data_IF_927824357582
#
_entry.id   IF_927824357582
#
_cell.length_a   1.000
_cell.length_b   1.000
_cell.length_c   1.000
_cell.angle_alpha   90.00
_cell.angle_beta   90.00
_cell.angle_gamma   90.00
#
_symmetry.space_group_name_H-M   'P 1'
#
loop_
_entity.id
_entity.type
_entity.pdbx_description
1 polymer ?
#
# COMPACT_ATOMS: atom_id res chain seq x y z
N UNK A 1 8.85 -48.47 -21.05
CA UNK A 1 9.37 -47.78 -21.26
C UNK A 1 8.47 -46.34 -20.79
N UNK A 2 9.21 -45.74 -19.62
CA UNK A 2 8.44 -44.63 -18.90
C UNK A 2 8.66 -43.54 -19.66
N UNK A 3 7.59 -42.23 -19.94
CA UNK A 3 7.69 -41.61 -20.55
C UNK A 3 6.23 -40.46 -19.22
N UNK A 4 6.83 -39.77 -18.17
CA UNK A 4 7.53 -38.46 -17.90
C UNK A 4 6.47 -36.94 -18.00
N UNK A 5 5.91 -37.00 -17.38
CA UNK A 5 4.98 -35.83 -17.09
C UNK A 5 5.12 -34.61 -17.84
N UNK A 6 4.37 -33.88 -18.42
CA UNK A 6 4.02 -32.59 -18.41
C UNK A 6 2.62 -32.19 -18.09
N UNK A 7 2.51 -31.95 -16.82
CA UNK A 7 1.64 -30.85 -15.87
C UNK A 7 1.87 -29.23 -16.85
N UNK A 8 1.05 -29.08 -18.10
CA UNK A 8 0.41 -28.14 -17.84
C UNK A 8 -0.68 -27.61 -17.16
N UNK A 9 0.45 -26.53 -16.21
CA UNK A 9 -0.20 -25.77 -15.32
C UNK A 9 -1.68 -24.49 -16.40
N UNK A 10 -2.80 -24.75 -16.04
CA UNK A 10 -3.41 -23.55 -16.34
C UNK A 10 -3.89 -23.17 -15.49
N UNK A 11 -3.16 -21.98 -15.69
CA UNK A 11 -2.98 -21.00 -14.91
C UNK A 11 -4.64 -20.19 -14.97
N UNK A 12 -5.72 -19.96 -14.15
CA UNK A 12 -7.20 -19.80 -14.05
C UNK A 12 -6.77 -18.42 -14.83
N UNK A 13 -7.39 -18.99 -16.21
CA UNK A 13 -8.23 -17.57 -17.01
C UNK A 13 -8.61 -16.66 -16.11
N UNK A 14 -7.54 -15.59 -16.43
CA UNK A 14 -7.18 -13.99 -16.42
C UNK A 14 -8.53 -13.98 -17.27
N UNK A 15 -9.68 -13.43 -16.49
CA UNK A 15 -10.89 -12.61 -16.55
C UNK A 15 -10.21 -11.08 -16.78
N UNK A 16 -9.45 -10.51 -17.94
CA UNK A 16 -9.08 -9.70 -18.14
C UNK A 16 -10.43 -8.70 -18.65
N UNK A 17 -10.67 -8.05 -17.27
CA UNK A 17 -11.96 -6.82 -17.16
C UNK A 17 -10.53 -5.81 -17.11
N UNK A 18 -10.55 -4.91 -18.40
CA UNK A 18 -9.50 -4.21 -18.64
C UNK A 18 -9.69 -3.55 -17.70
N UNK A 19 -8.37 -3.14 -16.35
CA UNK A 19 -8.18 -2.47 -15.11
C UNK A 19 -8.79 -1.18 -15.83
N UNK A 20 -9.36 -0.71 -15.22
CA UNK A 20 -10.23 0.78 -15.56
C UNK A 20 -10.32 1.67 -14.24
N UNK A 21 -8.95 2.66 -14.19
CA UNK A 21 -8.51 3.18 -12.82
C UNK A 21 -9.44 4.23 -12.03
N UNK A 22 -10.38 4.63 -13.57
CA UNK A 22 -11.02 5.62 -13.32
C UNK A 22 -12.55 4.97 -12.41
N UNK A 23 -12.87 3.92 -13.29
CA UNK A 23 -14.22 3.33 -12.83
C UNK A 23 -14.02 2.56 -11.07
N UNK A 24 -12.64 1.75 -10.91
CA UNK A 24 -12.15 1.64 -9.57
C UNK A 24 -11.96 2.86 -8.65
N UNK A 25 -11.96 4.23 -8.67
CA UNK A 25 -11.89 5.00 -7.85
C UNK A 25 -12.97 5.62 -7.89
N UNK A 26 -13.92 5.77 -8.62
CA UNK A 26 -15.77 5.90 -9.01
C UNK A 26 -16.58 4.91 -7.62
N UNK A 27 -16.09 3.57 -8.08
CA UNK A 27 -16.59 2.50 -7.05
C UNK A 27 -16.21 2.91 -5.70
N UNK A 28 -14.77 2.93 -5.42
CA UNK A 28 -14.27 3.47 -4.18
C UNK A 28 -14.90 4.06 -3.22
N UNK A 29 -15.21 5.79 -4.65
CA UNK A 29 -15.95 6.79 -3.71
C UNK A 29 -17.57 6.86 -3.81
N UNK A 30 -18.03 5.45 -3.99
CA UNK A 30 -19.25 4.83 -4.05
C UNK A 30 -19.54 4.37 -2.58
N UNK A 31 -18.56 3.06 -2.49
CA UNK A 31 -18.58 2.49 -1.23
C UNK A 31 -18.58 3.50 0.15
N UNK A 32 -17.50 4.61 -0.12
CA UNK A 32 -17.15 5.72 0.68
C UNK A 32 -18.01 6.66 1.16
N UNK A 33 -19.22 6.57 0.68
CA UNK A 33 -20.43 7.03 0.63
C UNK A 33 -21.42 6.53 1.01
N UNK A 34 -21.48 5.46 0.86
CA UNK A 34 -22.66 4.39 2.19
C UNK A 34 -23.02 5.09 3.11
N UNK A 35 -24.12 4.99 3.69
CA UNK A 35 -24.65 6.20 4.87
C UNK A 35 -25.48 4.99 5.47
N UNK A 36 -24.62 4.84 6.50
CA UNK A 36 -25.48 3.40 8.22
C UNK A 36 -26.90 4.16 8.03
N UNK A 37 -27.95 3.58 7.94
CA UNK A 37 -29.63 3.05 8.06
C UNK A 37 -30.29 3.64 7.59
N UNK A 38 -29.42 4.14 5.89
CA UNK A 38 -30.04 4.01 4.31
C UNK A 38 -30.00 3.23 3.14
N UNK A 39 -28.51 2.33 3.65
CA UNK A 39 -27.74 1.30 2.98
C UNK A 39 -28.26 0.05 3.97
N UNK A 40 -29.06 -0.98 2.95
CA UNK A 40 -29.06 -2.51 3.71
C UNK A 40 -28.06 -3.16 3.81
N UNK A 41 -27.63 -4.27 4.46
CA UNK A 41 -26.90 -4.81 4.73
C UNK A 41 -26.47 -5.69 3.48
N UNK A 42 -27.77 -6.45 2.92
CA UNK A 42 -27.16 -6.79 1.07
C UNK A 42 -26.78 -6.23 0.30
N UNK A 43 -26.84 -4.49 0.27
CA UNK A 43 -26.22 -3.56 -0.28
C UNK A 43 -24.57 -3.80 0.31
N UNK A 44 -24.53 -3.68 1.19
CA UNK A 44 -22.86 -3.61 1.92
C UNK A 44 -22.44 -4.95 1.37
N UNK A 45 -23.27 -5.94 1.66
CA UNK A 45 -22.06 -7.00 0.85
C UNK A 45 -22.28 -7.15 -0.42
N UNK A 46 -22.88 -6.78 -1.21
CA UNK A 46 -23.08 -6.64 -2.88
C UNK A 46 -21.79 -5.95 -2.83
N UNK A 47 -21.73 -4.69 -2.53
CA UNK A 47 -20.41 -3.44 -2.65
C UNK A 47 -19.21 -4.39 -2.22
N UNK A 48 -19.05 -5.03 -0.92
CA UNK A 48 -17.97 -5.29 -0.86
C UNK A 48 -17.58 -6.30 -1.40
N UNK A 49 -18.44 -7.54 -2.07
CA UNK A 49 -17.95 -8.25 -2.98
C UNK A 49 -17.21 -7.54 -4.61
N UNK A 50 -18.04 -6.74 -5.01
CA UNK A 50 -17.76 -5.74 -6.19
C UNK A 50 -16.15 -5.34 -5.83
N UNK A 51 -15.80 -4.43 -5.10
CA UNK A 51 -14.63 -3.92 -4.23
C UNK A 51 -13.77 -5.36 -4.12
N UNK A 52 -14.10 -6.03 -3.47
CA UNK A 52 -12.67 -7.37 -3.29
C UNK A 52 -12.35 -7.59 -4.69
N UNK A 53 -13.14 -8.08 -5.80
CA UNK A 53 -13.10 -8.59 -7.18
C UNK A 53 -12.17 -7.20 -7.45
N UNK A 54 -11.94 -6.40 -7.58
CA UNK A 54 -11.61 -5.12 -7.53
C UNK A 54 -9.74 -5.13 -7.48
N UNK A 55 -9.96 -5.16 -6.17
CA UNK A 55 -8.95 -5.36 -5.50
C UNK A 55 -7.73 -6.21 -5.62
N UNK A 56 -8.34 -7.96 -5.79
CA UNK A 56 -8.25 -8.48 -6.14
C UNK A 56 -7.05 -8.11 -7.79
N UNK A 57 -7.92 -8.15 -8.69
CA UNK A 57 -7.41 -7.42 -10.14
C UNK A 57 -6.35 -6.74 -10.26
N UNK A 58 -6.07 -5.42 -9.22
CA UNK A 58 -5.35 -4.32 -8.84
C UNK A 58 -4.31 -4.73 -7.95
N UNK A 59 -4.02 -5.57 -6.73
CA UNK A 59 -2.93 -6.40 -5.99
C UNK A 59 -2.31 -7.31 -7.31
N UNK A 60 -2.85 -8.16 -7.97
CA UNK A 60 -2.03 -9.00 -9.20
C UNK A 60 -1.65 -7.92 -10.46
N UNK A 61 -1.87 -7.12 -10.50
CA UNK A 61 -1.63 -5.89 -11.57
C UNK A 61 0.12 -5.01 -10.76
N UNK A 62 -0.51 -4.58 -9.86
CA UNK A 62 0.90 -4.32 -9.11
C UNK A 62 1.98 -5.22 -8.43
N UNK A 63 1.78 -6.17 -8.29
CA UNK A 63 2.88 -7.21 -7.71
C UNK A 63 3.19 -7.73 -8.92
N UNK A 64 2.43 -8.29 -10.58
CA UNK A 64 3.22 -8.45 -11.46
C UNK A 64 3.96 -7.40 -12.00
N UNK A 65 4.25 -5.78 -11.72
CA UNK A 65 5.54 -4.84 -12.03
C UNK A 65 6.02 -4.81 -11.13
N UNK A 66 5.70 -5.47 -9.71
CA UNK A 66 6.91 -5.59 -9.04
C UNK A 66 7.22 -4.04 -8.35
N UNK A 67 8.60 -4.19 -7.33
CA UNK A 67 8.69 -3.34 -6.45
C UNK A 67 8.39 -2.99 -4.83
N UNK A 68 9.53 -2.39 -4.25
CA UNK A 68 9.44 -2.37 -2.72
C UNK A 68 8.14 -1.65 -2.49
N UNK A 69 8.00 -0.71 -3.03
CA UNK A 69 6.88 0.20 -1.89
C UNK A 69 5.21 -0.75 -2.98
N UNK A 70 5.21 -1.25 -3.77
CA UNK A 70 4.05 -1.61 -4.42
C UNK A 70 4.05 -3.45 -3.33
N UNK A 71 4.88 -3.50 -2.79
CA UNK A 71 4.91 -4.82 -2.33
C UNK A 71 3.92 -4.78 -0.48
N UNK A 72 3.93 -3.37 0.11
CA UNK A 72 3.16 -2.89 1.21
C UNK A 72 1.59 -3.01 0.70
N UNK A 73 1.66 -2.64 -0.40
CA UNK A 73 0.30 -2.07 -0.87
C UNK A 73 -0.85 -3.54 -1.62
N UNK A 74 0.13 -4.28 -1.80
CA UNK A 74 -0.85 -5.59 -2.39
C UNK A 74 -0.59 -6.59 -0.66
N UNK A 75 0.45 -6.79 0.31
CA UNK A 75 0.30 -7.32 1.34
C UNK A 75 -0.69 -7.03 2.14
N UNK A 76 -0.98 -5.15 2.09
CA UNK A 76 -2.24 -5.11 2.92
C UNK A 76 -3.48 -5.38 2.25
N UNK A 77 -3.83 -5.32 1.17
CA UNK A 77 -4.85 -6.35 0.31
C UNK A 77 -5.14 -7.56 0.76
N UNK A 78 -4.05 -8.36 0.63
CA UNK A 78 -4.58 -9.33 1.07
C UNK A 78 -4.69 -9.97 2.46
N UNK A 79 -4.25 -9.48 3.62
CA UNK A 79 -4.69 -8.41 4.60
C UNK A 79 -5.78 -8.39 4.95
N UNK A 80 -6.79 -7.36 3.91
CA UNK A 80 -8.46 -7.02 4.39
C UNK A 80 -8.91 -7.61 3.51
N UNK A 81 -8.69 -8.53 2.79
CA UNK A 81 -9.20 -9.73 2.12
C UNK A 81 -9.50 -10.70 3.25
N UNK A 82 -8.57 -10.89 3.71
CA UNK A 82 -8.85 -12.43 4.65
C UNK A 82 -9.30 -12.43 5.97
N UNK A 83 -9.56 -11.00 6.35
CA UNK A 83 -9.88 -10.57 7.50
C UNK A 83 -11.16 -9.84 7.35
N UNK A 84 -12.28 -10.74 6.65
CA UNK A 84 -13.90 -10.83 5.77
C UNK A 84 -14.14 -10.65 7.07
N UNK A 85 -15.23 -9.99 7.48
CA UNK A 85 -16.58 -10.40 8.50
C UNK A 85 -17.73 -11.37 8.33
N UNK A 86 -17.79 -11.93 9.42
CA UNK A 86 -18.41 -13.37 9.23
C UNK A 86 -19.55 -12.95 8.63
N UNK A 87 -20.38 -14.09 8.49
CA UNK A 87 -21.53 -13.90 7.66
C UNK A 87 -22.68 -13.37 8.83
N UNK A 88 -22.54 -13.71 10.19
CA UNK A 88 -23.56 -13.25 11.12
C UNK A 88 -22.98 -11.46 12.03
N UNK A 89 -22.27 -11.24 11.40
CA UNK A 89 -21.69 -9.71 11.84
C UNK A 89 -22.72 -8.74 11.73
N UNK A 90 -22.71 -8.31 13.02
CA UNK A 90 -23.80 -6.69 12.64
C UNK A 90 -22.76 -6.17 11.45
N UNK A 91 -23.97 -5.11 11.12
CA UNK A 91 -24.47 -4.66 10.14
C UNK A 91 -23.01 -3.42 9.62
N UNK A 92 -22.50 -2.87 11.14
CA UNK A 92 -21.73 -1.68 11.34
C UNK A 92 -20.92 -2.50 10.62
N UNK A 93 -19.89 -3.60 10.98
CA UNK A 93 -19.07 -4.21 11.39
C UNK A 93 -18.52 -4.55 9.74
N UNK A 94 -19.48 -4.60 8.94
CA UNK A 94 -19.19 -4.82 7.30
C UNK A 94 -19.03 -3.73 6.89
N UNK A 95 -20.13 -3.02 6.91
CA UNK A 95 -19.86 -1.30 6.70
C UNK A 95 -18.76 -1.04 6.86
N UNK A 96 -17.78 -1.13 7.81
CA UNK A 96 -16.66 -0.69 8.14
C UNK A 96 -15.74 -1.78 7.06
N UNK A 97 -15.99 -2.47 7.40
CA UNK A 97 -15.06 -3.87 6.21
C UNK A 97 -14.97 -2.98 4.98
N UNK A 98 -16.17 -2.81 4.39
CA UNK A 98 -16.29 -2.58 3.22
C UNK A 98 -15.46 -1.29 2.45
N UNK A 99 -15.17 -0.24 3.60
CA UNK A 99 -14.58 0.91 3.44
C UNK A 99 -13.35 0.90 3.22
N UNK A 100 -12.58 0.06 4.56
CA UNK A 100 -11.32 -0.19 4.63
C UNK A 100 -10.83 -1.14 3.51
N UNK A 101 -12.07 -2.01 2.83
CA UNK A 101 -11.25 -3.00 1.13
C UNK A 101 -11.82 -1.23 -0.06
N UNK A 102 -12.39 -0.63 0.11
CA UNK A 102 -12.65 0.89 -0.71
C UNK A 102 -11.20 1.67 -0.68
N UNK A 103 -10.80 1.81 0.30
CA UNK A 103 -9.40 2.56 0.90
C UNK A 103 -7.96 1.93 0.39
N UNK A 104 -8.18 0.80 0.55
CA UNK A 104 -7.17 -0.34 0.13
C UNK A 104 -7.06 -0.15 -1.16
N UNK A 105 -8.33 -0.23 -2.13
CA UNK A 105 -8.87 -0.15 -3.42
C UNK A 105 -7.72 1.04 -4.12
N UNK A 106 -8.18 2.18 -3.45
CA UNK A 106 -7.93 3.76 -4.05
C UNK A 106 -6.19 3.74 -3.87
N UNK A 107 -5.90 3.69 -2.71
CA UNK A 107 -4.16 3.10 -2.72
C UNK A 107 -3.53 2.47 -3.78
N UNK A 108 -4.25 1.28 -4.04
CA UNK A 108 -4.20 0.00 -5.02
C UNK A 108 -3.90 1.04 -6.32
N UNK A 109 -5.21 1.54 -6.65
CA UNK A 109 -5.31 2.45 -8.16
C UNK A 109 -4.20 3.67 -7.89
N UNK A 110 -3.79 4.28 -7.56
CA UNK A 110 -2.63 5.57 -7.06
C UNK A 110 -1.15 4.77 -7.65
N UNK A 111 -0.99 3.46 -6.48
CA UNK A 111 0.30 2.61 -6.90
C UNK A 111 0.61 2.07 -8.76
N UNK A 112 -0.73 1.40 -8.92
CA UNK A 112 -1.00 1.35 -10.17
C UNK A 112 -0.89 1.97 -11.17
N UNK A 113 -1.08 3.51 -11.02
CA UNK A 113 -0.98 4.43 -11.55
C UNK A 113 0.37 5.08 -11.76
N UNK A 114 0.81 4.96 -10.74
CA UNK A 114 2.57 5.41 -10.76
C UNK A 114 3.44 4.65 -11.33
N UNK A 115 3.26 3.56 -11.24
CA UNK A 115 3.75 2.59 -11.82
C UNK A 115 3.74 2.72 -13.67
N UNK A 116 2.23 2.74 -14.20
CA UNK A 116 2.06 2.73 -15.46
C UNK A 116 3.30 4.30 -15.64
N UNK A 117 3.25 5.33 -15.30
CA UNK A 117 3.86 6.57 -15.16
C UNK A 117 5.77 6.21 -15.44
N UNK A 118 5.96 5.71 -14.22
CA UNK A 118 7.45 5.13 -14.44
C UNK A 118 7.87 4.20 -15.32
N UNK A 119 6.67 3.39 -15.66
CA UNK A 119 7.14 2.57 -17.41
C UNK A 119 7.36 3.30 -18.62
N UNK A 120 7.01 4.47 -18.72
CA UNK A 120 7.26 5.56 -19.58
C UNK A 120 9.01 5.58 -19.05
N UNK A 121 9.55 5.05 -20.33
CA UNK A 121 11.21 5.56 -20.14
C UNK A 121 11.36 6.71 -20.25
N UNK A 122 12.08 7.98 -19.03
CA UNK A 122 12.39 8.75 -19.22
C UNK A 122 13.02 9.11 -20.19
N UNK A 123 13.21 9.89 -21.36
CA UNK A 123 14.03 10.56 -21.71
C UNK A 123 15.49 10.90 -21.48
N UNK A 124 16.55 10.43 -21.72
CA UNK A 124 18.01 10.37 -20.80
C UNK A 124 17.98 11.52 -20.71
N UNK A 125 18.40 11.81 -19.50
CA UNK A 125 17.96 13.46 -19.42
C UNK A 125 19.85 13.18 -19.50
N UNK A 126 19.63 14.43 -20.51
CA UNK A 126 21.19 14.81 -20.77
C UNK A 126 22.32 15.13 -19.44
N UNK A 127 22.84 14.04 -19.58
CA UNK A 127 24.66 14.40 -18.48
C UNK A 127 24.95 15.59 -19.05
N UNK A 128 24.55 16.48 -17.77
CA UNK A 128 25.29 17.85 -17.97
C UNK A 128 27.19 17.61 -18.09
N UNK A 129 27.85 17.85 -19.32
CA UNK A 129 28.74 17.43 -19.63
C UNK A 129 29.91 17.42 -18.74
N UNK A 130 30.71 16.32 -18.15
CA UNK A 130 31.69 16.69 -17.39
C UNK A 130 32.53 17.26 -17.82
N UNK A 131 32.77 18.49 -17.30
CA UNK A 131 33.92 19.54 -17.46
C UNK A 131 35.08 19.01 -17.14
N UNK A 132 36.14 18.25 -17.83
CA UNK A 132 37.55 17.74 -17.54
C UNK A 132 38.14 19.01 -17.48
N UNK A 133 38.22 19.58 -16.44
CA UNK A 133 39.35 20.58 -16.19
C UNK A 133 39.90 20.82 -14.94
N UNK A 134 40.95 20.20 -15.15
CA UNK A 134 41.79 20.58 -14.09
C UNK A 134 41.97 19.38 -12.81
N UNK A 135 42.58 18.11 -13.10
CA UNK A 135 43.74 17.44 -12.48
C UNK A 135 44.54 19.11 -11.30
N UNK A 136 44.44 18.64 -9.98
CA UNK A 136 45.58 19.25 -9.37
C UNK A 136 45.38 18.41 -8.49
N UNK A 137 46.77 17.92 -7.83
CA UNK A 137 47.14 16.79 -6.83
C UNK A 137 47.64 17.94 -5.57
N UNK A 138 47.05 17.45 -4.08
CA UNK A 138 47.08 18.45 -3.26
C UNK A 138 47.00 18.07 -2.02
N UNK A 139 47.50 17.52 -1.40
CA UNK A 139 47.66 16.76 0.30
C UNK A 139 46.66 16.27 0.97
N UNK A 140 46.66 15.38 1.55
CA UNK A 140 45.73 14.75 2.76
C UNK A 140 46.86 14.88 3.88
N UNK A 141 45.93 15.31 4.84
CA UNK A 141 46.93 14.99 5.89
C UNK A 141 45.73 14.60 7.06
N UNK A 142 46.05 13.83 7.92
CA UNK A 142 45.77 12.64 8.44
C UNK A 142 44.16 12.13 9.59
N UNK A 143 44.11 10.89 9.24
CA UNK A 143 43.55 10.26 10.55
C UNK A 143 43.33 10.69 11.82
N UNK A 144 42.33 11.20 12.10
CA UNK A 144 41.87 11.10 13.39
C UNK A 144 40.45 10.46 13.80
N UNK A 145 41.10 8.93 14.42
CA UNK A 145 39.84 8.19 15.16
C UNK A 145 39.27 8.52 16.45
N UNK A 146 38.43 9.64 16.64
CA UNK A 146 37.63 9.75 18.18
C UNK A 146 36.87 10.76 18.50
N UNK A 147 35.37 10.24 17.27
CA UNK A 147 34.49 11.16 17.74
C UNK A 147 33.20 10.03 17.37
N UNK A 148 33.42 8.77 17.97
CA UNK A 148 32.13 7.67 18.63
C UNK A 148 31.56 7.88 19.86
N UNK A 149 30.95 9.41 20.07
CA UNK A 149 29.88 9.81 21.01
C UNK A 149 29.15 10.47 20.59
N UNK A 150 27.95 9.59 20.47
CA UNK A 150 26.31 10.36 20.53
C UNK A 150 26.43 10.14 21.94
N UNK A 151 25.66 11.56 22.26
CA UNK A 151 24.50 11.75 23.05
C UNK A 151 23.25 11.57 22.84
N UNK A 152 22.88 10.22 23.72
CA UNK A 152 21.63 9.63 23.95
C UNK A 152 20.86 10.90 25.05
N UNK A 153 20.33 11.84 24.45
CA UNK A 153 19.76 12.95 25.71
C UNK A 153 18.49 12.88 24.88
N UNK A 154 17.02 12.20 25.28
CA UNK A 154 15.94 13.21 25.28
C UNK A 154 15.31 12.94 26.46
N UNK A 155 14.88 13.98 27.09
CA UNK A 155 14.43 14.89 28.03
C UNK A 155 13.61 14.18 29.03
N UNK A 156 14.09 14.63 30.39
CA UNK A 156 13.66 14.49 31.81
C UNK A 156 12.48 15.87 31.47
N UNK A 157 11.50 15.56 31.93
CA UNK A 157 10.77 16.85 31.85
C UNK A 157 8.63 16.46 32.41
N UNK A 158 8.20 15.73 32.92
CA UNK A 158 6.84 15.80 33.00
C UNK A 158 6.72 15.50 34.41
N UNK A 159 5.90 17.04 34.57
CA UNK A 159 5.76 17.25 35.94
C UNK A 159 4.47 16.31 36.87
N UNK A 160 4.73 15.92 37.87
CA UNK A 160 3.76 15.45 38.81
C UNK A 160 2.54 17.08 39.55
N UNK A 161 1.29 16.91 39.41
CA UNK A 161 0.55 17.48 39.53
C UNK A 161 0.20 16.58 41.00
N UNK A 162 0.57 17.45 42.14
CA UNK A 162 0.56 17.34 43.66
C UNK A 162 -1.62 17.58 43.52
N UNK A 163 -2.47 17.09 44.21
CA UNK A 163 -3.64 17.57 45.35
C UNK A 163 -3.78 16.53 45.58
N UNK A 164 -4.02 16.72 47.57
CA UNK A 164 -4.49 16.25 48.62
C UNK A 164 -5.98 16.29 48.20
N UNK A 165 -6.53 15.59 49.23
CA UNK A 165 -8.21 15.97 49.36
C UNK A 165 -8.99 14.37 49.64
N UNK A 166 -8.71 14.98 51.13
CA UNK A 166 -9.01 13.95 52.14
C UNK A 166 -10.60 14.56 52.61
N UNK A 167 -11.87 13.68 52.47
CA UNK A 167 -12.50 13.75 53.36
C UNK A 167 -13.28 12.43 53.79
N UNK A 168 -13.80 11.79 54.55
CA UNK A 168 -15.16 11.14 55.15
C UNK A 168 -16.07 11.52 54.85
#
# INVERSE_FOLDING_TARGET
>A
MTETTASQLLGPTGIELPLNPEEADRTADEALGLQLGTTTRDEIDEYTRLLSKLVIAFSGAVQAAGGIGARGSWLEAAQVLESGPRDDSLVFNAWAHARDVARVLRGLVTEYRNQMEESVPALPARTPRASLDKLDFGTQPPVNEESRRWPRSCPSGARRPTTSGSTT
#
